data_IF_909114503329
#
_entry.id   IF_909114503329
#
_cell.length_a   1.000
_cell.length_b   1.000
_cell.length_c   1.000
_cell.angle_alpha   90.00
_cell.angle_beta   90.00
_cell.angle_gamma   90.00
#
_symmetry.space_group_name_H-M   'P 1'
#
loop_
_entity.id
_entity.type
_entity.pdbx_description
1 polymer ?
#
# COMPACT_ATOMS: atom_id res chain seq x y z
N UNK A 1 -1.88 6.42 -31.22
CA UNK A 1 -1.59 7.14 -29.88
C UNK A 1 -2.29 6.79 -28.41
N UNK A 2 -2.02 6.08 -27.82
CA UNK A 2 -2.90 5.19 -26.54
C UNK A 2 -1.54 5.34 -25.42
N UNK A 3 -1.59 6.70 -24.74
CA UNK A 3 -1.10 7.09 -23.77
C UNK A 3 -1.80 6.28 -22.45
N UNK A 4 -1.06 4.88 -21.88
CA UNK A 4 -1.11 4.83 -20.97
C UNK A 4 -0.80 5.67 -19.80
N UNK A 5 -1.86 5.90 -19.01
CA UNK A 5 -1.95 6.89 -17.61
C UNK A 5 -1.14 5.84 -16.92
N UNK A 6 -0.02 6.38 -16.27
CA UNK A 6 0.58 5.65 -15.00
C UNK A 6 -0.15 5.89 -13.78
N UNK A 7 -0.64 5.04 -13.08
CA UNK A 7 -1.55 4.79 -12.02
C UNK A 7 -0.72 5.33 -10.61
N UNK A 8 -1.07 6.55 -10.62
CA UNK A 8 -0.20 7.03 -9.69
C UNK A 8 -0.50 6.76 -8.58
N UNK A 9 -0.55 5.97 -7.82
CA UNK A 9 -1.23 5.91 -6.56
C UNK A 9 -0.49 6.86 -5.58
N UNK A 10 -1.28 7.49 -5.21
CA UNK A 10 -1.46 8.82 -4.32
C UNK A 10 -1.94 8.19 -2.73
N UNK A 11 -0.18 7.73 -2.26
CA UNK A 11 -0.05 7.69 -1.04
C UNK A 11 -0.27 9.13 -0.01
N UNK A 12 -1.00 9.60 0.50
CA UNK A 12 -1.45 11.03 0.90
C UNK A 12 -0.48 10.55 2.22
N UNK A 13 0.48 11.26 2.42
CA UNK A 13 1.57 11.50 3.46
C UNK A 13 0.48 12.46 4.49
N UNK A 14 -0.21 11.94 5.37
CA UNK A 14 -0.75 12.69 7.02
C UNK A 14 -0.61 11.67 8.10
N UNK A 15 0.94 11.88 8.11
CA UNK A 15 1.55 11.50 9.19
C UNK A 15 0.93 12.25 10.69
N UNK A 16 -0.61 11.46 10.92
CA UNK A 16 -0.81 11.93 12.57
C UNK A 16 -2.08 10.35 12.41
N UNK A 17 -2.62 10.16 11.34
CA UNK A 17 -3.34 8.90 11.59
C UNK A 17 -2.85 8.16 11.46
N UNK A 18 -2.90 6.62 12.38
CA UNK A 18 -2.40 5.39 12.41
C UNK A 18 -3.25 4.76 10.82
N UNK A 19 -3.88 4.83 9.86
CA UNK A 19 -4.46 4.50 8.80
C UNK A 19 -3.74 5.30 7.40
N UNK A 20 -3.68 4.18 6.87
CA UNK A 20 -2.87 4.52 4.96
C UNK A 20 -4.36 3.99 4.51
N UNK A 21 -4.52 5.43 3.83
CA UNK A 21 -5.65 4.85 2.57
C UNK A 21 -4.62 4.65 1.13
N UNK A 22 -5.10 3.36 0.88
CA UNK A 22 -4.16 2.93 -0.57
C UNK A 22 -5.39 3.29 -1.70
N UNK A 23 -4.93 3.47 -2.68
CA UNK A 23 -5.70 3.59 -3.75
C UNK A 23 -4.98 2.52 -4.59
N UNK A 24 -6.28 2.02 -5.89
CA UNK A 24 -5.35 1.23 -7.07
C UNK A 24 -6.67 1.42 -7.78
N UNK A 25 -6.26 1.11 -9.10
CA UNK A 25 -6.94 1.43 -10.18
C UNK A 25 -7.89 -0.02 -10.65
N UNK A 26 -7.57 -1.17 -9.57
CA UNK A 26 -7.94 -2.31 -9.98
C UNK A 26 -9.12 -2.42 -9.00
N UNK A 27 -10.07 -3.79 -8.94
CA UNK A 27 -11.06 -4.00 -8.53
C UNK A 27 -10.90 -4.13 -6.99
N UNK A 28 -9.77 -5.32 -6.83
CA UNK A 28 -9.63 -5.71 -5.34
C UNK A 28 -7.96 -6.16 -5.35
N UNK A 29 -7.25 -6.27 -4.48
CA UNK A 29 -6.11 -6.74 -4.29
C UNK A 29 -5.58 -7.00 -3.03
N UNK A 30 -4.31 -7.72 -2.67
CA UNK A 30 -4.08 -7.79 -1.41
C UNK A 30 -2.83 -6.76 -1.26
N UNK A 31 -2.72 -6.17 0.02
CA UNK A 31 -1.83 -4.80 0.38
C UNK A 31 -1.33 -5.57 1.29
N UNK A 32 0.16 -5.79 1.15
CA UNK A 32 1.57 -6.32 1.92
C UNK A 32 2.33 -5.11 2.26
N UNK A 33 2.41 -4.46 3.60
CA UNK A 33 3.78 -4.02 3.92
C UNK A 33 4.62 -4.68 4.63
N UNK A 34 5.57 -4.58 4.29
CA UNK A 34 7.09 -4.95 4.14
C UNK A 34 8.18 -4.00 4.85
N UNK A 35 8.66 -4.58 6.01
CA UNK A 35 9.71 -3.62 6.71
C UNK A 35 10.55 -3.64 5.79
N UNK A 36 12.23 -2.63 5.79
CA UNK A 36 13.42 -2.71 4.89
C UNK A 36 14.15 -3.75 4.80
N UNK A 37 13.72 -4.39 5.79
CA UNK A 37 14.77 -6.25 5.73
C UNK A 37 13.88 -6.95 4.63
N UNK A 38 12.78 -6.59 4.59
CA UNK A 38 11.98 -7.43 3.98
C UNK A 38 11.12 -8.15 4.52
N UNK A 39 10.81 -8.15 5.56
CA UNK A 39 10.41 -9.03 6.29
C UNK A 39 8.86 -8.36 6.08
N UNK A 40 8.04 -9.38 6.61
CA UNK A 40 6.19 -8.92 6.24
C UNK A 40 5.56 -8.10 7.49
N UNK A 41 5.34 -7.15 8.03
CA UNK A 41 4.97 -6.32 8.87
C UNK A 41 3.12 -6.21 8.95
N UNK A 42 2.61 -6.05 7.91
CA UNK A 42 0.96 -6.35 7.86
C UNK A 42 1.06 -6.76 6.14
N UNK A 43 -0.48 -8.02 6.36
CA UNK A 43 -0.89 -8.51 5.03
C UNK A 43 -2.48 -8.24 5.40
N UNK A 44 -3.15 -6.89 4.41
CA UNK A 44 -4.66 -7.35 4.18
C UNK A 44 -4.86 -7.49 2.76
N UNK A 45 -6.12 -8.27 2.63
CA UNK A 45 -6.92 -8.22 1.68
C UNK A 45 -7.91 -7.24 1.31
N UNK A 46 -7.73 -6.55 0.28
CA UNK A 46 -8.98 -5.62 -0.08
C UNK A 46 -9.57 -6.00 -0.75
N UNK A 47 -10.58 -6.34 -0.71
CA UNK A 47 -11.77 -6.59 -1.76
C UNK A 47 -12.54 -5.66 -2.50
N UNK A 48 -12.23 -4.55 -2.28
CA UNK A 48 -12.22 -3.14 -2.93
C UNK A 48 -11.57 -1.98 -2.61
N UNK A 49 -10.85 -1.31 -3.85
CA UNK A 49 -10.08 -0.25 -3.59
C UNK A 49 -10.93 1.05 -3.76
N UNK A 50 -10.79 2.45 -3.11
CA UNK A 50 -9.64 2.79 -1.69
C UNK A 50 -9.69 1.64 -0.56
N UNK A 51 -8.36 1.46 -0.24
CA UNK A 51 -8.38 0.16 0.90
C UNK A 51 -7.53 1.07 1.81
N UNK A 52 -8.53 1.31 3.45
CA UNK A 52 -7.67 1.67 4.26
C UNK A 52 -7.23 0.18 5.09
N UNK A 53 -5.65 1.29 5.54
CA UNK A 53 -5.00 0.30 6.34
C UNK A 53 -4.65 0.59 7.81
N UNK A 54 -4.88 0.02 8.80
CA UNK A 54 -4.72 0.30 10.22
C UNK A 54 -3.16 -0.46 10.28
N UNK A 55 -2.04 1.16 10.88
CA UNK A 55 -1.10 0.85 10.38
C UNK A 55 -0.89 1.32 12.43
N UNK A 56 -1.75 1.52 13.46
CA UNK A 56 -1.45 1.55 14.75
C UNK A 56 -0.25 0.74 15.39
N UNK A 57 -0.81 -0.59 15.49
CA UNK A 57 0.26 -1.72 15.65
C UNK A 57 1.98 -1.33 15.05
N UNK A 58 1.92 -0.83 13.90
CA UNK A 58 3.44 -1.17 13.78
C UNK A 58 4.34 -0.24 14.14
N UNK A 59 5.41 0.01 14.20
CA UNK A 59 6.06 0.63 14.66
C UNK A 59 6.90 1.94 13.91
N UNK A 60 7.10 2.88 14.46
CA UNK A 60 7.73 4.50 13.44
C UNK A 60 8.72 3.71 12.30
N UNK A 61 8.57 3.82 11.61
CA UNK A 61 9.87 3.93 10.52
C UNK A 61 9.62 3.00 9.19
N UNK A 62 10.32 3.19 8.42
CA UNK A 62 10.08 2.91 6.62
C UNK A 62 9.17 1.74 6.61
N UNK A 63 7.88 1.68 5.71
CA UNK A 63 7.46 0.29 5.01
C UNK A 63 7.24 0.27 3.82
N UNK A 64 7.56 -0.56 2.99
CA UNK A 64 7.16 -1.24 1.86
C UNK A 64 5.46 -1.50 1.47
N UNK A 65 5.50 -0.84 0.97
CA UNK A 65 3.82 -1.20 0.10
C UNK A 65 3.40 -2.00 -0.91
N UNK A 66 3.53 -3.50 -1.13
CA UNK A 66 3.57 -4.02 -2.10
C UNK A 66 1.22 -4.30 -2.13
N UNK A 67 1.35 -4.08 -3.69
CA UNK A 67 -0.05 -4.46 -3.96
C UNK A 67 -0.03 -5.89 -5.07
N UNK A 68 -0.16 -6.80 -4.58
CA UNK A 68 -0.31 -8.20 -5.13
C UNK A 68 -2.14 -8.49 -5.79
N UNK A 69 -2.01 -8.48 -7.30
CA UNK A 69 -3.51 -9.43 -7.30
C UNK A 69 -3.19 -10.11 -8.27
N UNK A 70 -3.78 -11.59 -7.30
CA UNK A 70 -3.13 -12.92 -8.04
C UNK A 70 -2.08 -12.97 -7.75
N UNK A 71 -0.99 -13.18 -9.42
CA UNK A 71 0.17 -13.67 -9.63
C UNK A 71 1.47 -12.18 -9.85
N UNK A 72 0.48 -11.15 -10.20
CA UNK A 72 1.10 -10.16 -10.77
C UNK A 72 1.29 -9.15 -9.32
N UNK A 73 2.19 -8.62 -9.08
CA UNK A 73 2.29 -7.48 -8.08
C UNK A 73 3.00 -5.96 -8.97
N UNK A 74 1.91 -5.60 -8.59
CA UNK A 74 0.77 -4.02 -9.46
C UNK A 74 1.86 -2.79 -8.82
N UNK A 75 2.30 -2.90 -7.41
CA UNK A 75 3.00 -1.38 -7.50
C UNK A 75 3.54 -1.48 -5.96
N UNK A 76 4.65 -0.90 -5.70
CA UNK A 76 5.60 -1.16 -4.75
C UNK A 76 5.58 0.53 -4.68
N UNK A 77 5.16 0.60 -3.28
CA UNK A 77 5.21 2.05 -2.98
C UNK A 77 6.26 2.40 -1.46
N UNK A 78 7.16 3.54 -0.92
CA UNK A 78 7.17 3.71 0.08
C UNK A 78 6.78 4.17 1.04
N UNK A 79 6.56 4.09 2.26
CA UNK A 79 5.32 4.71 3.38
C UNK A 79 6.66 4.63 4.54
N UNK A 80 6.13 6.01 5.33
CA UNK A 80 7.32 6.37 6.10
C UNK A 80 6.20 6.71 7.33
N UNK A 81 6.27 6.40 8.55
CA UNK A 81 5.63 6.20 9.63
C UNK A 81 6.14 6.91 10.50
N UNK A 82 6.09 7.86 11.06
CA UNK A 82 6.69 9.40 11.80
C UNK A 82 6.50 8.88 13.24
#
# INVERSE_FOLDING_TARGET
MTTAALAAIKVAPKAVTDTVTVQSDAPQGEVVLTYPDGSMALNKTCGSFPCQLNISSLQKGEYGVMIRQGTDIQNMVSLYKE
#
